data_IF_098219853796
#
_entry.id   IF_098219853796
#
_cell.length_a   1.000
_cell.length_b   1.000
_cell.length_c   1.000
_cell.angle_alpha   90.00
_cell.angle_beta   90.00
_cell.angle_gamma   90.00
#
_symmetry.space_group_name_H-M   'P 1'
#
loop_
_entity.id
_entity.type
_entity.pdbx_description
1 polymer ?
#
# COMPACT_ATOMS: atom_id res chain seq x y z
N UNK A 1 -46.23 15.05 2.16
CA UNK A 1 -46.16 13.86 1.82
C UNK A 1 -45.17 13.51 0.67
N UNK A 2 -44.34 12.70 1.04
CA UNK A 2 -43.37 12.49 -0.38
C UNK A 2 -42.69 11.26 0.68
N UNK A 3 -43.14 10.31 0.33
CA UNK A 3 -42.85 8.81 0.95
C UNK A 3 -41.48 8.06 0.47
N UNK A 4 -40.38 8.16 1.41
CA UNK A 4 -39.06 7.52 0.90
C UNK A 4 -38.97 6.32 1.37
N UNK A 5 -39.69 5.55 -0.09
CA UNK A 5 -39.64 4.33 -0.56
C UNK A 5 -38.16 3.85 0.03
N UNK A 6 -38.08 2.72 0.70
CA UNK A 6 -36.83 1.55 0.86
C UNK A 6 -36.60 0.99 0.01
N UNK A 7 -35.88 1.42 -0.93
CA UNK A 7 -35.29 0.78 -1.90
C UNK A 7 -34.88 -0.32 -1.51
N UNK A 8 -35.28 -1.46 -1.69
CA UNK A 8 -34.87 -3.20 -1.78
C UNK A 8 -33.42 -3.21 -2.66
N UNK A 9 -32.01 -3.24 -2.18
CA UNK A 9 -30.94 -2.88 -3.11
C UNK A 9 -30.86 -4.45 -3.49
N UNK A 10 -31.36 -4.49 -4.79
CA UNK A 10 -31.60 -6.12 -5.66
C UNK A 10 -30.31 -6.26 -5.29
N UNK A 11 -30.19 -7.57 -4.97
CA UNK A 11 -29.06 -9.07 -4.89
C UNK A 11 -28.38 -9.04 -6.15
N UNK A 12 -28.79 -8.41 -7.20
CA UNK A 12 -28.85 -9.39 -9.15
C UNK A 12 -27.91 -8.37 -9.54
N UNK A 13 -26.78 -7.16 -9.09
CA UNK A 13 -25.90 -6.30 -9.52
C UNK A 13 -24.64 -7.10 -8.98
N UNK A 14 -24.25 -7.65 -8.04
CA UNK A 14 -23.19 -8.46 -7.21
C UNK A 14 -22.04 -9.44 -7.97
N UNK A 15 -22.30 -9.51 -9.53
CA UNK A 15 -21.32 -10.50 -10.25
C UNK A 15 -20.83 -9.74 -11.32
N UNK A 16 -20.79 -8.65 -11.58
CA UNK A 16 -20.54 -8.49 -13.00
C UNK A 16 -19.04 -7.80 -13.27
N UNK A 17 -17.96 -8.10 -12.03
CA UNK A 17 -16.49 -7.56 -12.01
C UNK A 17 -15.31 -8.73 -11.08
N UNK A 18 -15.89 -10.15 -11.23
CA UNK A 18 -15.52 -10.91 -10.67
C UNK A 18 -14.02 -11.61 -11.49
N UNK A 19 -13.25 -11.07 -10.96
CA UNK A 19 -11.78 -11.29 -12.42
C UNK A 19 -11.04 -12.00 -11.49
N UNK A 20 -11.13 -13.89 -11.66
CA UNK A 20 -9.94 -14.59 -11.26
C UNK A 20 -10.29 -14.33 -9.37
N UNK A 21 -11.24 -14.17 -8.80
CA UNK A 21 -11.83 -13.88 -6.97
C UNK A 21 -11.47 -12.71 -6.60
N UNK A 22 -11.25 -11.45 -7.40
CA UNK A 22 -11.24 -10.44 -7.24
C UNK A 22 -12.45 -9.27 -7.45
N UNK A 23 -12.75 -8.76 -6.60
CA UNK A 23 -14.40 -8.35 -7.05
C UNK A 23 -13.48 -6.87 -6.85
N UNK A 24 -13.43 -6.49 -8.64
CA UNK A 24 -13.20 -5.37 -8.91
C UNK A 24 -14.44 -3.40 -8.88
N UNK A 25 -14.39 -3.54 -7.82
CA UNK A 25 -15.19 -1.82 -7.50
C UNK A 25 -14.70 -1.19 -7.40
N UNK A 26 -15.49 -0.05 -8.03
CA UNK A 26 -14.76 1.36 -7.14
C UNK A 26 -15.15 1.68 -6.01
N UNK A 27 -16.06 1.07 -5.16
CA UNK A 27 -16.68 1.08 -4.11
C UNK A 27 -15.33 0.92 -3.00
N UNK A 28 -14.46 -0.09 -3.19
CA UNK A 28 -13.59 -0.45 -2.89
C UNK A 28 -12.24 0.32 -2.12
N UNK A 29 -12.27 1.62 -2.64
CA UNK A 29 -11.38 2.83 -2.10
C UNK A 29 -11.07 2.71 -1.13
N UNK A 30 -12.09 2.29 0.01
CA UNK A 30 -11.77 3.22 1.50
C UNK A 30 -11.82 1.29 2.22
N UNK A 31 -10.71 1.21 2.97
CA UNK A 31 -10.50 0.04 4.20
C UNK A 31 -11.92 0.01 4.53
N UNK A 32 -12.03 -0.85 5.06
CA UNK A 32 -13.50 -1.79 5.84
C UNK A 32 -13.06 -1.48 7.34
N UNK A 33 -13.38 -0.67 8.48
CA UNK A 33 -12.98 -0.83 9.45
C UNK A 33 -13.07 -1.95 10.53
N UNK A 34 -13.72 -2.86 9.69
CA UNK A 34 -13.34 -4.30 10.52
C UNK A 34 -12.14 -5.25 10.16
N UNK A 35 -11.56 -4.35 9.15
CA UNK A 35 -10.15 -5.09 8.32
C UNK A 35 -8.68 -4.40 9.15
N UNK A 36 -9.30 -3.06 9.59
CA UNK A 36 -8.21 -2.21 10.41
C UNK A 36 -7.64 -2.80 11.84
N UNK A 37 -8.80 -3.76 12.52
CA UNK A 37 -8.17 -4.79 13.85
C UNK A 37 -8.54 -5.98 13.48
N UNK A 38 -8.56 -6.85 13.74
CA UNK A 38 -6.99 -7.75 14.00
C UNK A 38 -6.18 -7.26 12.38
N UNK A 39 -4.67 -7.03 12.24
CA UNK A 39 -3.55 -6.81 11.05
C UNK A 39 -3.56 -8.38 11.03
N UNK A 40 -3.53 -8.48 9.91
CA UNK A 40 -2.82 -9.75 9.73
C UNK A 40 -1.37 -9.71 10.29
N UNK A 41 -0.47 -8.42 10.66
CA UNK A 41 0.54 -9.03 10.95
C UNK A 41 0.71 -9.00 12.74
N UNK A 42 -0.37 -8.56 12.97
CA UNK A 42 -0.80 -8.93 13.96
C UNK A 42 -1.20 -10.52 14.68
N UNK A 43 -2.08 -11.24 14.02
CA UNK A 43 -2.36 -12.46 13.73
C UNK A 43 -1.17 -13.27 13.67
N UNK A 44 -0.09 -12.76 12.92
CA UNK A 44 1.46 -13.29 12.69
C UNK A 44 2.69 -13.09 14.08
N UNK A 45 1.72 -12.36 15.10
CA UNK A 45 2.05 -12.05 16.50
C UNK A 45 3.30 -10.96 16.85
N UNK A 46 3.33 -10.21 15.27
CA UNK A 46 3.67 -9.31 15.79
C UNK A 46 2.79 -7.67 16.53
N UNK A 47 3.82 -7.05 17.57
CA UNK A 47 3.27 -6.06 18.26
C UNK A 47 2.52 -4.81 17.77
N UNK A 48 1.44 -4.13 18.23
CA UNK A 48 1.20 -3.18 17.53
C UNK A 48 1.59 -1.68 17.26
N UNK A 49 2.66 -1.64 18.52
CA UNK A 49 3.37 -0.39 18.45
C UNK A 49 4.54 -0.66 17.00
N UNK A 50 5.28 -1.98 17.42
CA UNK A 50 6.14 -2.11 16.11
C UNK A 50 5.56 -2.30 14.98
N UNK A 51 4.34 -2.61 14.47
CA UNK A 51 3.61 -2.63 13.50
C UNK A 51 3.23 -1.11 12.97
N UNK A 52 3.29 -0.44 14.02
CA UNK A 52 2.95 1.09 13.66
C UNK A 52 4.56 1.92 13.45
N UNK A 53 5.49 1.42 13.87
CA UNK A 53 7.04 1.37 13.62
C UNK A 53 7.31 1.69 11.92
N UNK A 54 6.96 0.33 12.13
CA UNK A 54 7.01 -0.25 10.63
C UNK A 54 6.70 0.53 9.57
N UNK A 55 5.39 1.15 9.94
CA UNK A 55 4.28 1.69 8.70
C UNK A 55 5.11 2.64 8.18
N UNK A 56 5.66 4.08 9.81
CA UNK A 56 6.16 5.09 9.88
C UNK A 56 7.34 4.99 8.89
N UNK A 57 8.47 3.83 8.95
CA UNK A 57 9.49 3.70 8.86
C UNK A 57 9.41 3.22 7.19
N UNK A 58 8.53 2.78 6.88
CA UNK A 58 8.32 2.33 5.56
C UNK A 58 8.19 3.38 4.68
N UNK A 59 7.00 4.21 5.05
CA UNK A 59 6.56 5.40 4.26
C UNK A 59 7.97 6.86 4.44
N UNK A 60 8.55 6.88 5.21
CA UNK A 60 9.97 7.07 5.50
C UNK A 60 10.70 7.07 4.48
N UNK A 61 11.02 5.98 4.38
CA UNK A 61 11.97 5.15 3.21
C UNK A 61 11.47 5.27 1.74
N UNK A 62 10.29 5.32 1.46
CA UNK A 62 9.64 5.72 0.02
C UNK A 62 9.77 6.93 -0.19
N UNK A 63 9.89 8.48 0.81
CA UNK A 63 10.09 9.48 0.49
C UNK A 63 11.36 9.61 -0.17
N UNK A 64 12.22 9.11 1.38
CA UNK A 64 14.04 9.50 0.78
C UNK A 64 14.28 8.82 -0.17
N UNK A 65 14.01 7.40 -0.71
CA UNK A 65 14.33 7.10 -1.91
C UNK A 65 13.50 7.74 -3.17
N UNK A 66 12.10 8.47 -3.02
CA UNK A 66 11.70 9.15 -3.83
C UNK A 66 12.49 10.65 -3.89
N UNK A 67 12.63 11.45 -3.19
CA UNK A 67 13.54 12.14 -3.53
C UNK A 67 14.88 12.14 -4.39
N UNK A 68 15.63 11.07 -3.98
CA UNK A 68 17.00 10.76 -4.58
C UNK A 68 16.63 10.02 -5.91
N UNK A 69 15.64 9.61 -6.31
CA UNK A 69 15.15 8.61 -7.76
C UNK A 69 14.82 10.12 -8.20
N UNK A 70 14.54 11.54 -7.70
CA UNK A 70 13.77 12.63 -8.46
C UNK A 70 12.26 12.15 -9.18
N UNK A 71 11.63 11.62 -8.29
CA UNK A 71 10.33 11.27 -8.64
C UNK A 71 9.30 12.92 -7.94
N UNK A 72 8.51 12.73 -8.98
CA UNK A 72 7.27 13.64 -8.58
C UNK A 72 6.58 13.02 -7.10
N UNK A 73 6.26 14.31 -5.84
CA UNK A 73 5.25 13.99 -5.04
C UNK A 73 4.16 13.21 -5.17
N UNK A 74 3.53 12.95 -6.07
CA UNK A 74 2.40 12.50 -6.20
C UNK A 74 2.59 10.79 -6.57
N UNK A 75 4.06 10.57 -7.02
CA UNK A 75 4.46 9.34 -6.89
C UNK A 75 4.94 8.81 -5.63
N UNK A 76 5.61 9.81 -5.02
CA UNK A 76 5.75 9.39 -3.37
C UNK A 76 4.45 8.98 -2.88
N UNK A 77 3.47 9.84 -2.65
CA UNK A 77 2.01 9.37 -2.21
C UNK A 77 1.47 8.11 -2.43
N UNK A 78 1.38 8.28 -3.80
CA UNK A 78 1.03 7.00 -4.63
C UNK A 78 1.59 5.64 -4.15
N UNK A 79 2.93 5.72 -3.60
CA UNK A 79 3.93 4.70 -3.24
C UNK A 79 3.67 4.20 -1.84
N UNK A 80 3.33 5.19 -1.01
CA UNK A 80 2.50 5.17 0.16
C UNK A 80 1.76 4.39 0.59
N UNK A 81 0.76 5.21 -0.36
CA UNK A 81 -0.68 4.61 -0.30
C UNK A 81 -0.86 3.17 -0.80
N UNK A 82 0.12 2.44 -1.80
CA UNK A 82 0.07 1.14 -2.43
C UNK A 82 0.59 0.43 -1.01
N UNK A 83 1.67 0.64 -0.21
CA UNK A 83 2.76 0.29 0.87
C UNK A 83 1.52 -0.02 1.97
N UNK A 84 0.71 0.97 2.29
CA UNK A 84 0.14 1.02 3.65
C UNK A 84 -1.38 -0.23 3.16
N UNK A 85 -1.91 0.12 2.48
CA UNK A 85 -2.48 -0.92 1.47
C UNK A 85 -2.58 -2.41 1.26
N UNK A 86 -1.08 -2.48 1.12
CA UNK A 86 0.10 -3.82 1.19
C UNK A 86 -0.05 -4.26 2.84
N UNK A 87 -0.03 -3.86 3.73
CA UNK A 87 0.43 -4.52 4.81
C UNK A 87 -1.10 -4.43 5.58
N UNK A 88 -1.96 -3.70 4.97
CA UNK A 88 -3.29 -3.76 5.57
C UNK A 88 -4.13 -5.61 4.89
N UNK A 89 -3.41 -6.20 4.01
CA UNK A 89 -3.71 -7.43 4.01
C UNK A 89 -2.45 -8.63 3.86
N UNK A 90 -1.41 -7.84 4.44
CA UNK A 90 -0.27 -8.81 4.31
C UNK A 90 0.60 -8.50 5.72
N UNK A 91 1.63 -9.25 6.20
CA UNK A 91 2.07 -9.32 7.48
C UNK A 91 3.47 -8.71 7.07
N UNK A 92 3.88 -7.62 7.89
CA UNK A 92 5.24 -7.65 8.23
C UNK A 92 6.11 -8.66 8.59
N UNK A 93 5.89 -9.88 9.25
CA UNK A 93 5.95 -10.81 9.38
C UNK A 93 6.76 -11.69 7.99
N UNK A 94 5.96 -12.27 7.60
CA UNK A 94 5.93 -12.93 6.13
C UNK A 94 6.70 -11.84 5.24
N UNK A 95 6.54 -10.66 4.90
CA UNK A 95 7.07 -10.05 3.90
C UNK A 95 8.08 -8.84 4.21
N UNK A 96 9.41 -8.49 3.96
CA UNK A 96 10.07 -7.79 4.38
C UNK A 96 9.90 -5.89 3.59
N UNK A 97 9.44 -5.29 4.58
CA UNK A 97 9.49 -3.65 4.40
C UNK A 97 10.25 -2.87 3.59
N UNK A 98 11.87 -3.16 3.56
CA UNK A 98 12.43 -2.96 2.33
C UNK A 98 12.23 -3.24 1.17
N UNK A 99 11.75 -4.59 0.75
CA UNK A 99 11.58 -5.62 -0.31
C UNK A 99 10.50 -4.89 -1.06
N UNK A 100 9.28 -4.86 -0.09
CA UNK A 100 7.74 -4.18 -0.54
C UNK A 100 7.86 -2.69 -0.81
N UNK A 101 8.76 -1.41 -0.38
CA UNK A 101 8.90 -0.23 -0.44
C UNK A 101 9.53 -0.09 -1.70
N UNK A 102 10.68 -1.00 -2.13
CA UNK A 102 11.17 -0.93 -3.24
C UNK A 102 9.79 -1.59 -4.67
N UNK A 103 9.55 -1.91 -4.17
CA UNK A 103 8.05 -3.12 -5.46
C UNK A 103 7.30 -1.40 -5.40
N UNK A 104 6.53 -0.95 -4.71
CA UNK A 104 5.76 -0.02 -4.48
C UNK A 104 6.52 1.22 -5.01
N UNK A 105 7.88 1.67 -5.11
CA UNK A 105 7.90 2.69 -5.69
C UNK A 105 8.15 2.39 -7.39
N UNK A 106 8.79 1.61 -7.12
CA UNK A 106 8.61 0.85 -8.99
C UNK A 106 7.20 0.82 -9.64
N UNK A 107 6.22 0.17 -8.73
CA UNK A 107 5.00 0.15 -9.25
C UNK A 107 4.77 1.88 -9.41
N UNK A 108 4.39 2.21 -8.62
CA UNK A 108 3.83 4.02 -8.65
C UNK A 108 5.17 4.70 -9.25
N UNK A 109 6.17 4.49 -9.33
CA UNK A 109 6.73 5.81 -10.53
C UNK A 109 6.09 5.37 -11.93
N UNK A 110 5.69 3.92 -12.27
CA UNK A 110 4.77 3.39 -13.43
C UNK A 110 3.54 4.33 -13.65
N UNK A 111 2.60 4.24 -12.57
CA UNK A 111 1.47 4.59 -12.28
C UNK A 111 1.27 6.25 -12.61
N UNK A 112 2.26 7.22 -12.36
CA UNK A 112 2.44 8.23 -12.49
C UNK A 112 3.23 8.81 -13.77
N UNK A 113 3.50 7.46 -14.67
CA UNK A 113 4.17 7.96 -15.82
C UNK A 113 5.57 8.52 -15.47
N UNK A 114 5.89 7.93 -14.66
CA UNK A 114 7.62 8.90 -14.12
C UNK A 114 8.51 7.48 -13.66
N UNK A 115 8.75 6.39 -14.44
CA UNK A 115 8.80 5.43 -14.83
C UNK A 115 10.78 5.59 -14.33
N UNK A 116 11.37 4.25 -13.30
CA UNK A 116 12.69 4.60 -13.22
C UNK A 116 13.29 3.00 -13.43
N UNK A 117 14.17 2.90 -13.71
CA UNK A 117 15.16 1.92 -13.72
C UNK A 117 15.11 0.67 -12.53
N UNK A 118 14.92 -0.25 -12.69
CA UNK A 118 14.86 -1.06 -11.54
C UNK A 118 16.19 -1.23 -10.66
N UNK A 119 17.63 -0.82 -11.30
CA UNK A 119 18.45 -0.94 -10.68
C UNK A 119 18.74 0.19 -9.99
N UNK A 120 18.30 1.43 -10.16
CA UNK A 120 18.53 2.84 -9.73
C UNK A 120 17.61 2.72 -8.40
N UNK A 121 16.69 2.19 -8.68
CA UNK A 121 15.84 1.98 -7.56
C UNK A 121 16.66 1.36 -5.93
N UNK A 122 16.83 -0.33 -6.64
CA UNK A 122 18.12 -1.08 -5.58
C UNK A 122 19.37 -0.52 -5.05
N UNK A 123 19.88 0.43 -6.07
CA UNK A 123 20.95 1.05 -6.13
C UNK A 123 21.03 2.77 -5.18
N UNK A 124 19.66 3.33 -4.97
CA UNK A 124 19.21 3.75 -4.05
C UNK A 124 18.60 3.46 -2.69
N UNK A 125 18.09 2.64 -2.23
CA UNK A 125 17.84 2.05 -1.63
C UNK A 125 18.90 1.03 -0.54
N UNK A 126 20.03 0.39 -1.35
CA UNK A 126 21.17 0.56 -0.81
C UNK A 126 22.19 1.47 -0.31
N UNK A 127 22.16 2.69 -0.84
CA UNK A 127 23.05 3.31 -0.33
C UNK A 127 22.17 4.25 0.75
N UNK A 128 20.93 4.59 0.69
CA UNK A 128 20.13 4.88 2.29
C UNK A 128 20.70 3.57 2.94
N UNK A 129 20.80 2.64 3.19
CA UNK A 129 20.99 1.54 3.77
C UNK A 129 22.51 1.83 4.23
N UNK A 130 23.31 1.79 3.41
CA UNK A 130 24.77 2.22 4.10
C UNK A 130 25.05 3.90 4.93
N UNK A 131 24.07 4.62 4.44
CA UNK A 131 24.34 6.16 5.33
C UNK A 131 23.26 5.24 7.11
N UNK A 132 22.39 4.63 6.92
CA UNK A 132 21.72 4.85 8.28
C UNK A 132 22.57 3.85 9.18
N UNK A 133 23.65 2.84 8.23
CA UNK A 133 24.34 2.21 9.13
C UNK A 133 25.49 2.36 9.72
N UNK A 134 26.07 3.48 9.12
CA UNK A 134 27.47 3.72 9.91
C UNK A 134 27.34 5.46 10.60
#
# INVERSE_FOLDING_TARGET
MAVVQTGVVNEMDKNKYQYSKVSLSLENCILPPEKLSPSPSHLDGLEREAEIELRILGCELIQTSGILLRLPQVAMATGQVLFQRFYYSKSFVRHTMEIVAMACITLASKIEEAPRRIRDVVNVFHHIKQVRGG
#
